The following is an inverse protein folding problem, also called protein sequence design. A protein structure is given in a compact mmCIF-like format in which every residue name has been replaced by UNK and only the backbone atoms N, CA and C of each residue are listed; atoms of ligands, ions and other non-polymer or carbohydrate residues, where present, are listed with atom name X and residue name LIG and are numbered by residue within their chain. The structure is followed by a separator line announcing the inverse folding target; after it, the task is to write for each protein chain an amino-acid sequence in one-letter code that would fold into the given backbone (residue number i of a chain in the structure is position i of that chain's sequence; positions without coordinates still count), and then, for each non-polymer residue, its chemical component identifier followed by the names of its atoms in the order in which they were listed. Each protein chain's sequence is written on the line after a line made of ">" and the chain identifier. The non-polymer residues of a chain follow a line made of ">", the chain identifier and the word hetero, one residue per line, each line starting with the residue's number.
data_IF_013172418235
#
_entry.id   IF_013172418235
#
_cell.length_a   1.000
_cell.length_b   1.000
_cell.length_c   1.000
_cell.angle_alpha   90.00
_cell.angle_beta   90.00
_cell.angle_gamma   90.00
#
_symmetry.space_group_name_H-M   'P 1'
#
loop_
_entity.id
_entity.type
_entity.pdbx_description
1 polymer ?
#
# COMPACT_ATOMS: atom_id res chain seq x y z
N UNK A 1 -32.92 -10.99 14.81
CA UNK A 1 -31.27 -11.15 15.88
C UNK A 1 -31.05 -12.33 16.10
N UNK A 2 -30.96 -13.34 15.15
CA UNK A 2 -30.20 -14.73 14.98
C UNK A 2 -28.75 -14.82 13.91
N UNK A 3 -29.03 -13.42 12.70
CA UNK A 3 -28.15 -13.10 11.62
C UNK A 3 -27.20 -12.54 12.24
N UNK A 4 -27.11 -11.71 13.06
CA UNK A 4 -25.92 -10.20 13.83
C UNK A 4 -24.83 -11.18 14.16
N UNK A 5 -25.14 -12.44 14.95
CA UNK A 5 -23.57 -12.79 15.89
C UNK A 5 -23.38 -14.00 15.14
N UNK A 6 -23.64 -14.30 13.95
CA UNK A 6 -23.16 -15.09 13.05
C UNK A 6 -22.54 -14.71 11.77
N UNK A 7 -22.62 -13.55 11.82
CA UNK A 7 -21.45 -12.68 10.64
C UNK A 7 -20.64 -12.17 11.69
N UNK A 8 -20.67 -10.79 13.28
CA UNK A 8 -19.89 -10.87 13.68
C UNK A 8 -18.64 -12.11 13.99
N UNK A 9 -19.04 -13.16 14.02
CA UNK A 9 -18.11 -14.51 14.15
C UNK A 9 -17.16 -14.57 12.61
N UNK A 10 -17.79 -14.58 11.90
CA UNK A 10 -17.42 -14.78 10.53
C UNK A 10 -16.41 -13.72 10.45
N UNK A 11 -17.01 -12.44 10.74
CA UNK A 11 -15.85 -11.15 10.39
C UNK A 11 -14.72 -11.39 11.38
N UNK A 12 -15.17 -12.12 12.69
CA UNK A 12 -13.58 -11.76 13.41
C UNK A 12 -12.93 -12.79 13.28
N UNK A 13 -12.77 -14.02 12.62
CA UNK A 13 -12.12 -15.28 12.21
C UNK A 13 -11.29 -14.81 10.72
N UNK A 14 -12.55 -13.89 10.22
CA UNK A 14 -11.91 -13.62 8.79
C UNK A 14 -10.67 -12.30 8.89
N UNK A 15 -11.03 -11.74 10.16
CA UNK A 15 -10.23 -10.36 10.53
C UNK A 15 -8.63 -10.58 11.17
N UNK A 16 -8.67 -12.15 12.21
CA UNK A 16 -7.62 -13.11 12.48
C UNK A 16 -6.94 -13.74 11.36
N UNK A 17 -7.71 -14.27 10.58
CA UNK A 17 -7.01 -14.83 9.35
C UNK A 17 -5.78 -13.58 8.69
N UNK A 18 -6.20 -12.60 8.53
CA UNK A 18 -5.77 -11.31 8.25
C UNK A 18 -4.58 -11.12 8.39
N UNK A 19 -4.69 -10.63 9.92
CA UNK A 19 -3.91 -10.30 11.08
C UNK A 19 -2.22 -11.77 11.01
N UNK A 20 -3.29 -12.62 11.02
CA UNK A 20 -1.79 -13.91 10.50
C UNK A 20 -1.20 -13.77 9.29
N UNK A 21 -1.99 -13.32 8.47
CA UNK A 21 -1.38 -13.54 7.27
C UNK A 21 -0.45 -11.94 6.81
N UNK A 22 -0.69 -10.87 7.34
CA UNK A 22 0.10 -9.81 7.31
C UNK A 22 1.33 -10.06 8.50
N UNK A 23 1.66 -10.38 9.63
CA UNK A 23 1.72 -10.89 10.26
C UNK A 23 2.95 -12.03 9.38
N UNK A 24 2.86 -13.03 9.18
CA UNK A 24 3.24 -14.33 8.38
C UNK A 24 4.74 -13.40 6.95
N UNK A 25 3.68 -11.97 6.29
CA UNK A 25 4.52 -11.48 4.97
C UNK A 25 5.37 -10.45 6.25
N UNK A 26 5.05 -9.87 7.46
CA UNK A 26 6.16 -9.26 7.70
C UNK A 26 7.39 -9.74 8.39
N UNK A 27 7.15 -11.13 9.02
CA UNK A 27 8.53 -12.28 9.38
C UNK A 27 9.09 -12.43 8.11
N UNK A 28 8.64 -13.21 7.24
CA UNK A 28 9.26 -13.19 5.50
C UNK A 28 10.26 -12.52 5.29
N UNK A 29 9.64 -11.19 4.73
CA UNK A 29 10.04 -10.14 4.32
C UNK A 29 11.64 -9.26 5.65
N UNK A 30 11.27 -9.49 6.40
CA UNK A 30 12.31 -9.19 7.49
C UNK A 30 13.11 -10.13 7.57
N UNK A 31 13.02 -11.43 7.52
CA UNK A 31 14.04 -12.33 7.68
C UNK A 31 14.93 -12.42 6.31
N UNK A 32 14.34 -11.89 5.34
CA UNK A 32 14.93 -11.99 3.84
C UNK A 32 16.08 -10.70 4.20
N UNK A 33 15.70 -9.46 4.62
CA UNK A 33 16.16 -8.48 5.05
C UNK A 33 17.14 -8.73 5.56
N UNK A 34 16.92 -9.59 7.08
CA UNK A 34 18.15 -10.15 7.74
C UNK A 34 19.32 -10.77 7.10
N UNK A 35 18.69 -11.66 6.50
CA UNK A 35 19.69 -12.58 5.23
C UNK A 35 20.89 -11.80 4.51
N UNK A 36 19.86 -10.99 3.93
CA UNK A 36 20.57 -9.92 3.28
C UNK A 36 21.72 -8.85 4.26
N UNK A 37 21.06 -8.58 5.55
CA UNK A 37 22.20 -7.41 6.09
C UNK A 37 23.17 -8.42 6.66
N UNK A 38 23.48 -9.68 6.94
CA UNK A 38 24.35 -10.94 7.07
C UNK A 38 25.04 -11.11 5.79
N UNK A 39 24.54 -11.13 5.07
CA UNK A 39 25.67 -11.68 3.54
C UNK A 39 26.38 -10.21 3.15
N UNK A 40 25.76 -8.83 3.17
CA UNK A 40 26.53 -7.87 2.59
C UNK A 40 27.40 -7.04 4.13
N UNK A 41 26.85 -6.88 5.27
CA UNK A 41 27.50 -6.47 5.95
C UNK A 41 28.09 -7.05 7.41
N UNK A 42 27.93 -8.35 7.33
CA UNK A 42 28.32 -9.05 8.15
C UNK A 42 27.26 -9.60 9.67
N UNK A 43 27.65 -10.68 10.27
CA UNK A 43 26.97 -10.60 11.34
C UNK A 43 26.67 -9.61 12.52
N UNK A 44 27.81 -8.32 12.65
CA UNK A 44 27.52 -7.52 13.55
C UNK A 44 26.94 -6.58 13.49
N UNK A 45 26.27 -6.15 12.31
CA UNK A 45 25.24 -5.53 11.85
C UNK A 45 23.99 -5.74 12.80
N UNK A 46 23.70 -6.63 11.89
CA UNK A 46 22.28 -7.66 11.97
C UNK A 46 22.59 -8.26 13.76
N UNK A 47 23.27 -8.06 14.25
CA UNK A 47 23.11 -7.92 15.51
C UNK A 47 22.99 -6.78 16.37
N UNK A 48 23.62 -6.25 16.29
CA UNK A 48 22.85 -4.45 16.50
C UNK A 48 21.98 -4.10 16.31
N UNK A 49 21.01 -4.66 14.71
CA UNK A 49 19.85 -3.71 14.57
C UNK A 49 19.26 -4.75 15.29
N UNK A 50 18.96 -5.89 15.75
CA UNK A 50 18.49 -7.40 16.19
C UNK A 50 18.36 -6.73 18.08
N UNK A 51 19.40 -6.11 19.15
CA UNK A 51 19.32 -5.40 19.82
C UNK A 51 19.06 -4.08 20.17
N UNK A 52 18.91 -3.14 19.19
CA UNK A 52 18.09 -2.02 19.22
C UNK A 52 16.32 -2.09 19.07
N UNK A 53 16.47 -3.33 17.92
CA UNK A 53 14.67 -3.79 17.86
C UNK A 53 14.24 -4.37 19.44
N UNK A 54 14.78 -5.16 20.01
CA UNK A 54 14.84 -5.88 21.47
C UNK A 54 14.77 -4.78 22.52
N UNK A 55 15.41 -4.36 22.68
CA UNK A 55 15.20 -3.09 23.59
C UNK A 55 14.15 -2.13 23.18
N UNK A 56 13.32 -1.80 22.02
CA UNK A 56 12.61 -0.84 21.75
C UNK A 56 11.55 -1.44 21.97
N UNK A 57 11.24 -2.77 21.66
CA UNK A 57 9.97 -3.73 22.22
C UNK A 57 10.27 -3.49 23.30
N UNK A 58 10.80 -3.86 24.13
CA UNK A 58 10.74 -4.40 25.96
C UNK A 58 10.54 -2.58 26.65
N UNK A 59 11.33 -1.78 26.11
CA UNK A 59 10.45 -0.32 26.42
C UNK A 59 9.29 0.11 26.25
N UNK A 60 8.29 -0.66 25.23
CA UNK A 60 6.71 -0.34 24.79
C UNK A 60 5.94 -1.25 25.55
N UNK A 61 7.15 -2.26 26.00
CA UNK A 61 6.14 -2.99 27.32
C UNK A 61 6.04 -3.00 28.25
N UNK A 62 6.88 -1.62 28.49
CA UNK A 62 6.85 -0.96 30.40
C UNK A 62 7.83 -1.59 31.08
N UNK A 63 9.05 -1.85 30.61
CA UNK A 63 10.33 -2.31 30.90
C UNK A 63 11.29 -0.79 31.21
N UNK A 64 11.52 -0.14 32.27
CA UNK A 64 12.24 0.60 32.57
C UNK A 64 13.56 0.72 32.25
N UNK A 65 14.01 -0.53 32.78
CA UNK A 65 15.68 -0.25 32.41
C UNK A 65 16.31 -0.49 30.75
N UNK A 66 14.99 -0.53 29.82
CA UNK A 66 15.46 -0.74 28.49
C UNK A 66 15.49 0.33 28.02
N UNK A 67 15.01 1.02 28.73
CA UNK A 67 15.59 3.18 27.61
C UNK A 67 16.52 3.08 28.30
N UNK A 68 17.42 2.85 29.23
CA UNK A 68 18.78 3.36 29.21
C UNK A 68 19.88 2.20 29.18
N UNK A 69 19.19 0.95 28.99
CA UNK A 69 20.00 -0.16 27.95
C UNK A 69 20.30 0.49 26.19
N UNK A 70 18.86 0.81 26.22
CA UNK A 70 19.20 1.11 24.42
C UNK A 70 19.38 2.51 24.01
N UNK A 71 19.54 3.76 25.64
CA UNK A 71 20.26 4.95 25.26
C UNK A 71 21.68 4.66 25.63
N UNK A 72 22.54 3.54 26.12
CA UNK A 72 23.57 3.13 25.98
C UNK A 72 24.30 2.67 24.92
N UNK A 73 23.39 1.87 24.14
CA UNK A 73 23.78 1.00 22.89
C UNK A 73 24.17 2.53 22.03
N UNK A 74 22.73 3.26 22.02
CA UNK A 74 22.97 4.51 20.36
C UNK A 74 24.30 5.13 21.00
N UNK A 75 24.68 5.57 22.49
CA UNK A 75 26.11 6.47 22.77
C UNK A 75 26.78 5.26 21.85
N UNK A 76 27.49 4.12 22.17
CA UNK A 76 28.33 3.28 21.66
C UNK A 76 28.43 3.21 19.95
N UNK A 77 27.50 3.43 19.11
CA UNK A 77 27.61 2.82 18.00
C UNK A 77 28.23 4.05 17.21
N UNK A 78 29.82 3.52 16.34
CA UNK A 78 29.85 5.03 15.73
C UNK A 78 29.31 4.90 14.20
N UNK A 79 29.54 6.08 13.97
CA UNK A 79 29.26 6.75 12.96
C UNK A 79 28.40 5.54 11.46
N UNK A 80 29.75 4.77 11.16
CA UNK A 80 29.14 3.56 10.01
C UNK A 80 27.97 2.54 10.63
N UNK A 81 28.16 2.43 11.53
CA UNK A 81 26.92 1.34 12.59
C UNK A 81 25.81 2.07 12.79
N UNK A 82 25.99 3.48 13.58
CA UNK A 82 25.06 3.52 13.57
C UNK A 82 23.86 4.45 11.81
N UNK A 83 24.48 4.61 10.56
CA UNK A 83 24.32 4.58 9.37
C UNK A 83 23.52 3.41 8.68
N UNK A 84 24.55 1.88 9.28
CA UNK A 84 23.79 0.69 8.68
C UNK A 84 22.48 0.66 9.86
N UNK A 85 22.09 0.66 11.37
CA UNK A 85 21.39 0.82 11.66
C UNK A 85 20.12 1.30 11.23
N UNK A 86 20.03 2.57 10.91
CA UNK A 86 19.35 3.23 10.41
C UNK A 86 18.69 3.34 9.21
N UNK A 87 19.87 2.76 8.42
CA UNK A 87 19.24 2.21 7.04
C UNK A 87 18.51 0.97 7.14
N UNK A 88 18.87 0.05 7.96
CA UNK A 88 18.47 -1.25 8.60
C UNK A 88 16.70 -1.46 8.29
N UNK A 89 16.72 -0.33 9.72
CA UNK A 89 15.22 0.05 9.99
C UNK A 89 14.02 1.14 8.80
N UNK A 90 15.27 1.71 8.36
CA UNK A 90 14.05 2.61 6.88
C UNK A 90 13.66 0.87 6.25
N UNK A 91 14.83 0.61 5.75
CA UNK A 91 13.99 -0.70 4.49
C UNK A 91 13.21 -1.61 4.96
N UNK A 92 13.33 -2.24 6.46
CA UNK A 92 12.80 -2.83 7.20
C UNK A 92 10.76 -2.38 7.09
N UNK A 93 10.91 -0.83 7.51
CA UNK A 93 9.82 0.11 7.37
C UNK A 93 9.33 -0.28 6.14
N UNK A 94 9.79 0.21 5.24
CA UNK A 94 9.92 0.18 3.82
C UNK A 94 8.37 -1.26 3.63
N UNK A 95 9.45 -2.32 3.58
CA UNK A 95 8.35 -3.52 3.58
C UNK A 95 7.75 -3.97 4.56
N UNK A 96 7.93 -3.22 5.75
CA UNK A 96 6.35 -3.39 7.06
C UNK A 96 5.70 -3.16 5.72
N UNK A 97 5.41 -1.54 5.63
CA UNK A 97 4.44 -0.71 4.73
C UNK A 97 3.90 -1.43 3.80
N UNK A 98 4.63 -1.88 2.91
CA UNK A 98 4.53 -2.79 1.33
C UNK A 98 3.61 -3.92 2.07
N UNK A 99 3.70 -4.62 2.45
CA UNK A 99 3.04 -6.03 3.33
C UNK A 99 1.71 -5.33 3.76
N UNK A 100 1.33 -4.58 4.30
CA UNK A 100 0.23 -3.71 5.17
C UNK A 100 -0.26 -3.36 3.93
N UNK A 101 0.15 -2.69 2.87
CA UNK A 101 -0.65 -2.35 1.60
C UNK A 101 -1.14 -3.44 0.71
N UNK A 102 -0.32 -4.37 0.33
CA UNK A 102 -1.14 -5.80 0.15
C UNK A 102 -1.88 -6.45 1.00
N UNK A 103 -1.83 -6.50 2.12
CA UNK A 103 -3.09 -7.11 2.74
C UNK A 103 -4.16 -6.25 3.01
N UNK A 104 -3.96 -5.13 2.76
CA UNK A 104 -5.49 -3.79 2.52
C UNK A 104 -6.37 -4.18 0.94
N UNK A 105 -5.17 -4.18 -0.17
CA UNK A 105 -5.71 -4.68 -1.44
C UNK A 105 -6.44 -6.20 -1.10
N UNK A 106 -5.29 -7.39 -0.63
CA UNK A 106 -6.40 -8.44 -0.40
C UNK A 106 -7.36 -8.64 0.27
N UNK A 107 -8.29 -7.80 1.21
CA UNK A 107 -9.08 -7.76 1.70
C UNK A 107 -10.16 -6.96 1.35
N UNK A 108 -9.89 -5.94 0.32
CA UNK A 108 -10.62 -5.61 -0.82
C UNK A 108 -11.35 -6.32 -1.41
N UNK A 109 -10.25 -7.08 -2.19
CA UNK A 109 -10.84 -8.42 -3.26
C UNK A 109 -11.79 -9.32 -2.95
N UNK A 110 -11.04 -9.91 -1.77
CA UNK A 110 -12.21 -11.16 -0.91
C UNK A 110 -13.26 -10.57 -0.23
N UNK A 111 -13.43 -9.23 0.07
CA UNK A 111 -14.98 -8.54 0.24
C UNK A 111 -15.85 -8.51 -0.89
N UNK A 112 -15.06 -8.22 -1.92
CA UNK A 112 -15.51 -7.74 -3.51
C UNK A 112 -16.25 -8.97 -3.84
N UNK A 113 -15.19 -10.23 -3.94
CA UNK A 113 -15.66 -11.51 -4.07
C UNK A 113 -16.57 -11.96 -3.08
N UNK A 114 -17.46 -11.53 -1.74
CA UNK A 114 -17.97 -12.17 -0.63
C UNK A 114 -19.48 -11.62 -1.16
N UNK A 115 -19.48 -10.30 -1.58
CA UNK A 115 -20.96 -9.68 -1.68
C UNK A 115 -21.26 -10.10 -3.14
N UNK A 116 -20.84 -9.89 -4.05
CA UNK A 116 -21.09 -10.90 -5.25
C UNK A 116 -22.37 -11.84 -5.26
N UNK A 117 -22.17 -12.65 -4.24
CA UNK A 117 -22.78 -13.76 -3.74
C UNK A 117 -24.34 -13.72 -3.58
N UNK A 118 -24.34 -12.19 -2.29
CA UNK A 118 -25.60 -12.03 -2.10
C UNK A 118 -25.91 -11.02 -2.23
N UNK A 119 -25.67 -10.64 -3.92
CA UNK A 119 -26.49 -9.75 -4.73
C UNK A 119 -26.56 -8.26 -4.03
N UNK A 120 -26.10 -8.04 -2.77
CA UNK A 120 -25.82 -6.75 -2.67
C UNK A 120 -24.86 -5.57 -2.98
N UNK A 121 -24.67 -4.80 -3.75
CA UNK A 121 -23.02 -4.12 -3.76
C UNK A 121 -22.78 -3.44 -2.96
N UNK A 122 -21.35 -3.94 -2.78
CA UNK A 122 -20.04 -3.78 -1.74
C UNK A 122 -20.63 -1.74 -1.41
N UNK A 123 -20.54 -1.95 -0.05
CA UNK A 123 -20.33 -0.85 0.29
C UNK A 123 -19.01 0.46 0.31
N UNK A 124 -19.29 1.62 -0.61
CA UNK A 124 -18.04 2.60 -0.66
C UNK A 124 -17.76 1.92 -2.05
N UNK A 125 -18.54 1.72 -3.07
CA UNK A 125 -18.51 1.29 -4.42
C UNK A 125 -19.32 2.30 -5.01
N UNK A 126 -18.88 2.63 -6.69
CA UNK A 126 -19.77 3.18 -7.04
C UNK A 126 -21.03 2.32 -7.36
N UNK A 127 -21.53 1.68 -7.70
CA UNK A 127 -22.87 0.59 -7.79
C UNK A 127 -23.26 0.68 -6.36
N UNK A 128 -23.07 0.41 -5.35
CA UNK A 128 -23.44 0.83 -4.09
C UNK A 128 -24.17 2.38 -4.37
N UNK A 129 -23.30 3.43 -4.55
CA UNK A 129 -24.08 4.59 -4.57
C UNK A 129 -25.20 4.70 -5.38
N UNK A 130 -25.15 4.24 -6.95
CA UNK A 130 -26.15 4.20 -7.70
C UNK A 130 -27.06 3.31 -7.05
N UNK A 131 -27.05 2.76 -6.43
CA UNK A 131 -28.33 1.67 -6.47
C UNK A 131 -29.01 2.29 -4.79
N UNK A 132 -28.08 2.83 -3.85
CA UNK A 132 -29.21 4.11 -3.11
C UNK A 132 -29.54 5.27 -3.08
N UNK A 133 -29.21 5.81 -4.58
CA UNK A 133 -30.04 6.29 -4.95
C UNK A 133 -31.86 6.04 -5.82
N UNK A 134 -31.16 5.29 -6.43
CA UNK A 134 -32.34 4.66 -7.03
C UNK A 134 -33.04 4.36 -5.75
N UNK A 135 -32.90 3.39 -4.66
CA UNK A 135 -33.71 2.94 -3.61
C UNK A 135 -34.40 4.13 -2.90
N UNK A 136 -33.47 5.49 -3.07
CA UNK A 136 -34.35 6.29 -2.43
C UNK A 136 -35.41 7.59 -3.53
N UNK A 137 -35.53 6.52 -4.63
CA UNK A 137 -36.82 7.04 -5.68
C UNK A 137 -36.33 8.20 -6.12
N UNK A 138 -34.84 8.28 -6.78
CA UNK A 138 -34.10 9.41 -7.23
C UNK A 138 -34.59 8.82 -8.80
N UNK A 139 -34.71 9.80 -9.74
CA UNK A 139 -35.50 9.31 -10.79
C UNK A 139 -33.96 9.18 -12.00
N UNK A 140 -34.12 8.78 -13.06
CA UNK A 140 -32.64 8.71 -13.80
C UNK A 140 -32.46 9.92 -14.72
N UNK A 141 -33.78 11.07 -14.89
CA UNK A 141 -33.31 12.36 -15.00
C UNK A 141 -32.32 12.89 -14.06
N UNK A 142 -33.34 13.15 -12.79
CA UNK A 142 -32.08 13.73 -12.00
C UNK A 142 -30.70 13.31 -11.44
N UNK A 143 -30.39 11.85 -11.64
CA UNK A 143 -29.15 11.11 -11.71
C UNK A 143 -28.28 11.69 -12.86
N UNK A 144 -28.81 12.06 -14.72
CA UNK A 144 -28.34 12.71 -15.37
C UNK A 144 -28.15 14.12 -14.93
N UNK A 145 -28.62 14.85 -14.48
CA UNK A 145 -28.49 16.31 -14.03
C UNK A 145 -27.24 16.48 -12.99
N UNK A 146 -27.10 14.90 -12.13
CA UNK A 146 -25.78 14.99 -11.19
C UNK A 146 -24.84 14.42 -12.04
N UNK A 147 -24.81 13.92 -13.20
CA UNK A 147 -23.92 13.23 -13.63
C UNK A 147 -22.74 14.44 -14.90
N UNK A 148 -24.13 15.50 -14.98
CA UNK A 148 -23.82 16.70 -15.83
C UNK A 148 -22.96 17.84 -14.93
N UNK A 149 -22.85 17.36 -14.07
CA UNK A 149 -22.24 18.22 -12.94
C UNK A 149 -21.02 17.20 -12.04
N UNK A 150 -20.84 16.32 -12.54
CA UNK A 150 -19.62 15.36 -11.03
C UNK A 150 -18.48 15.71 -12.06
N UNK A 151 -17.74 16.29 -10.71
CA UNK A 151 -16.19 16.62 -11.13
C UNK A 151 -15.18 15.95 -10.27
N UNK A 152 -13.96 15.10 -10.36
CA UNK A 152 -13.43 14.56 -8.99
C UNK A 152 -12.38 14.71 -9.95
N UNK A 153 -11.67 15.49 -9.55
CA UNK A 153 -10.09 16.08 -9.70
C UNK A 153 -9.12 16.15 -8.20
N UNK A 154 -8.27 14.85 -8.49
CA UNK A 154 -7.18 14.54 -7.44
C UNK A 154 -6.56 15.40 -7.76
N UNK A 155 -5.56 16.24 -6.79
CA UNK A 155 -4.55 17.57 -7.13
C UNK A 155 -3.67 16.51 -6.41
N UNK A 156 -2.22 16.43 -6.94
CA UNK A 156 -0.73 16.10 -6.82
C UNK A 156 -0.34 16.92 -5.93
N UNK A 157 0.23 16.94 -4.57
CA UNK A 157 1.03 18.16 -4.06
C UNK A 157 2.38 17.73 -3.88
N UNK A 158 3.55 18.28 -3.73
CA UNK A 158 5.17 18.03 -3.08
C UNK A 158 4.53 17.07 -2.15
N UNK A 159 5.67 16.54 -1.87
CA UNK A 159 5.67 16.30 -0.11
C UNK A 159 6.77 16.45 0.30
N UNK A 160 7.44 17.49 1.18
CA UNK A 160 8.37 18.17 1.75
C UNK A 160 9.58 16.99 1.59
N UNK A 161 9.45 16.16 2.46
CA UNK A 161 10.37 15.24 3.41
C UNK A 161 10.28 14.12 2.79
N UNK A 162 9.24 13.41 1.78
CA UNK A 162 8.87 12.21 1.48
C UNK A 162 8.94 11.67 -0.07
N UNK A 163 9.70 12.44 -0.87
CA UNK A 163 10.10 12.00 -2.50
C UNK A 163 10.69 10.38 -1.92
N UNK A 164 10.26 9.60 -2.08
CA UNK A 164 10.86 8.39 -2.22
C UNK A 164 11.56 8.07 -3.69
N UNK A 165 12.87 8.18 -3.75
CA UNK A 165 13.58 7.82 -5.33
C UNK A 165 12.45 6.72 -6.07
N UNK A 166 12.47 7.19 -7.35
CA UNK A 166 11.57 6.73 -8.30
C UNK A 166 12.41 4.85 -8.25
N UNK A 167 13.63 4.92 -8.04
CA UNK A 167 14.49 3.43 -7.81
C UNK A 167 13.89 2.80 -6.92
N UNK A 168 13.65 3.24 -5.55
CA UNK A 168 13.16 2.59 -4.55
C UNK A 168 11.54 2.12 -4.84
N UNK A 169 10.85 3.35 -5.54
CA UNK A 169 9.53 2.82 -5.40
C UNK A 169 9.30 1.69 -6.88
N UNK A 170 10.54 1.76 -7.52
CA UNK A 170 10.39 0.45 -8.57
C UNK A 170 10.53 -0.99 -8.12
N UNK A 171 11.39 -0.98 -7.27
CA UNK A 171 11.88 -1.90 -6.41
C UNK A 171 10.80 -2.66 -5.58
N UNK A 172 10.05 -1.34 -4.73
CA UNK A 172 9.10 -1.72 -4.20
C UNK A 172 7.88 -2.45 -4.64
N UNK A 173 7.39 -1.76 -5.62
CA UNK A 173 6.38 -2.52 -7.18
C UNK A 173 6.37 -3.57 -7.27
N UNK A 174 8.18 -4.21 -7.80
CA UNK A 174 8.14 -5.75 -7.83
C UNK A 174 7.55 -6.53 -7.09
N UNK A 175 8.42 -6.44 -5.58
CA UNK A 175 8.29 -7.04 -4.53
C UNK A 175 6.48 -6.72 -4.42
N UNK A 176 6.08 -5.96 -4.59
CA UNK A 176 4.85 -6.11 -4.17
C UNK A 176 4.26 -6.61 -5.28
N UNK A 177 4.64 -6.57 -6.56
CA UNK A 177 4.24 -7.82 -7.59
C UNK A 177 4.25 -9.48 -7.58
N UNK A 178 5.52 -9.46 -7.12
CA UNK A 178 5.70 -10.93 -6.62
C UNK A 178 4.69 -11.56 -5.37
N UNK A 179 4.30 -10.79 -4.58
CA UNK A 179 3.72 -11.07 -3.19
C UNK A 179 2.64 -11.35 -3.82
N UNK A 180 2.36 -10.44 -4.82
CA UNK A 180 0.78 -10.39 -5.11
C UNK A 180 0.31 -11.58 -5.86
N UNK A 181 1.16 -12.06 -6.39
CA UNK A 181 1.49 -13.51 -7.04
C UNK A 181 0.86 -14.62 -6.63
N UNK A 182 2.25 -14.87 -5.41
CA UNK A 182 2.09 -15.54 -4.36
C UNK A 182 1.01 -15.91 -3.63
N UNK A 183 0.33 -14.81 -3.38
CA UNK A 183 -0.96 -14.69 -3.07
C UNK A 183 -2.24 -15.19 -3.23
N UNK A 184 -2.29 -15.22 -5.14
CA UNK A 184 -3.19 -15.14 -5.94
C UNK A 184 -3.40 -16.21 -7.02
N UNK A 185 -2.12 -16.73 -7.32
CA UNK A 185 -2.07 -17.73 -8.03
C UNK A 185 -1.84 -19.00 -7.52
N UNK A 186 -2.39 -19.98 -8.49
CA UNK A 186 -1.78 -21.31 -7.71
C UNK A 186 -0.39 -21.86 -8.30
N UNK A 187 0.82 -21.38 -7.43
CA UNK A 187 1.88 -21.96 -8.54
C UNK A 187 2.55 -22.89 -8.20
N UNK A 188 2.87 -23.80 -8.91
CA UNK A 188 4.02 -24.89 -9.11
C UNK A 188 5.33 -24.81 -7.42
N UNK A 189 5.93 -25.55 -7.03
CA UNK A 189 7.12 -25.51 -6.29
C UNK A 189 8.07 -24.47 -7.01
N UNK A 190 8.29 -24.89 -8.26
CA UNK A 190 9.56 -24.18 -8.67
C UNK A 190 9.05 -22.49 -9.44
N UNK A 191 8.07 -22.60 -9.18
CA UNK A 191 7.32 -21.17 -9.55
C UNK A 191 7.60 -20.37 -8.24
N UNK A 192 7.08 -21.07 -7.46
CA UNK A 192 7.22 -20.53 -5.84
C UNK A 192 8.36 -20.12 -5.10
N UNK A 193 9.71 -20.99 -5.59
CA UNK A 193 10.79 -20.40 -5.18
C UNK A 193 11.63 -19.85 -5.96
N UNK A 194 11.51 -19.46 -7.37
CA UNK A 194 12.10 -18.57 -8.34
C UNK A 194 11.15 -17.10 -7.95
N UNK A 195 9.93 -17.38 -7.45
CA UNK A 195 9.13 -15.88 -6.89
C UNK A 195 10.29 -15.23 -5.57
N UNK A 196 10.07 -16.28 -4.77
CA UNK A 196 10.72 -15.75 -3.30
C UNK A 196 12.26 -15.40 -3.79
N UNK A 197 13.34 -16.59 -4.52
CA UNK A 197 14.34 -15.27 -4.76
C UNK A 197 14.41 -14.29 -5.50
N UNK A 198 13.74 -13.96 -6.55
CA UNK A 198 13.29 -12.45 -6.97
C UNK A 198 13.10 -11.33 -6.17
N UNK A 199 12.44 -11.73 -4.70
CA UNK A 199 12.01 -11.08 -3.97
C UNK A 199 13.46 -10.71 -3.00
N UNK A 200 13.81 -11.59 -2.77
CA UNK A 200 15.10 -11.37 -2.02
C UNK A 200 15.91 -11.05 -2.92
N UNK A 201 16.25 -10.96 -4.33
CA UNK A 201 16.78 -10.07 -4.94
C UNK A 201 17.03 -8.51 -5.39
N UNK A 202 15.67 -8.27 -5.11
CA UNK A 202 15.04 -7.31 -4.92
C UNK A 202 15.21 -6.35 -3.47
N UNK A 203 14.75 -6.59 -2.72
CA UNK A 203 15.39 -6.72 -1.02
C UNK A 203 17.05 -6.02 -0.79
N UNK A 204 17.63 -7.44 -1.44
CA UNK A 204 19.08 -6.70 -1.96
C UNK A 204 19.55 -5.51 -2.41
N UNK A 205 18.84 -5.23 -3.79
CA UNK A 205 18.86 -4.48 -4.83
C UNK A 205 18.40 -2.95 -3.96
N UNK A 206 17.47 -3.72 -3.02
CA UNK A 206 16.79 -2.43 -2.39
C UNK A 206 18.26 -1.64 -0.68
N UNK A 207 18.58 -3.24 -0.81
CA UNK A 207 19.55 -2.75 0.59
C UNK A 207 20.73 -1.63 -0.47
N UNK A 208 21.40 -1.97 -1.52
CA UNK A 208 22.46 -1.27 -2.44
C UNK A 208 22.09 -0.39 -2.67
N UNK A 209 20.61 0.32 -2.61
CA UNK A 209 20.37 1.51 -3.08
C UNK A 209 20.13 2.99 -1.96
N UNK A 210 21.32 3.86 -2.16
CA UNK A 210 21.56 4.94 -0.88
C UNK A 210 19.62 5.74 -0.92
N UNK A 211 19.22 5.49 0.21
CA UNK A 211 17.98 6.32 0.42
C UNK A 211 18.17 7.72 0.39
N UNK A 212 19.90 7.97 1.41
CA UNK A 212 19.35 9.36 1.75
C UNK A 212 19.88 10.43 0.53
N UNK A 213 19.26 11.63 0.12
CA UNK A 213 19.88 12.51 -0.91
C UNK A 213 20.69 13.31 -0.39
N UNK A 214 21.77 13.21 -1.02
CA UNK A 214 23.35 14.30 -0.57
C UNK A 214 22.56 15.58 -0.64
N UNK A 215 21.48 15.68 -1.69
CA UNK A 215 20.95 17.09 -2.08
C UNK A 215 19.37 17.18 -1.61
N UNK A 216 18.82 18.29 -1.68
CA UNK A 216 17.71 18.81 -1.26
C UNK A 216 17.09 18.19 -3.16
N UNK A 217 15.94 17.45 -3.25
CA UNK A 217 15.14 16.90 -4.16
C UNK A 217 15.08 18.17 -5.30
N UNK A 218 15.37 18.30 -6.56
CA UNK A 218 14.71 19.07 -7.68
C UNK A 218 13.43 19.34 -7.76
N UNK A 219 12.90 20.43 -8.14
CA UNK A 219 11.32 20.09 -8.49
C UNK A 219 11.02 19.22 -9.85
N UNK A 220 11.95 18.82 -10.78
CA UNK A 220 12.62 17.87 -11.84
C UNK A 220 12.27 16.52 -10.81
N UNK A 221 12.57 16.47 -10.19
CA UNK A 221 12.30 15.71 -9.42
C UNK A 221 11.39 15.26 -8.65
N UNK A 222 10.48 15.87 -8.27
CA UNK A 222 9.00 15.92 -7.42
C UNK A 222 7.95 15.58 -8.78
N UNK A 223 8.12 16.45 -10.11
CA UNK A 223 7.61 15.91 -11.43
C UNK A 223 8.14 14.65 -12.15
N UNK A 224 8.77 14.10 -11.66
CA UNK A 224 9.26 12.86 -12.29
C UNK A 224 8.56 12.01 -11.58
N UNK A 225 8.54 12.08 -10.09
CA UNK A 225 7.38 11.53 -8.71
C UNK A 225 5.53 11.57 -9.10
N UNK A 226 5.32 12.95 -9.66
CA UNK A 226 3.93 12.85 -10.00
C UNK A 226 3.59 11.86 -11.19
N UNK A 227 4.81 12.40 -12.24
CA UNK A 227 4.44 11.35 -13.62
C UNK A 227 4.40 10.28 -13.85
N UNK A 228 5.00 9.44 -12.24
CA UNK A 228 5.51 7.49 -12.66
C UNK A 228 3.64 7.26 -11.47
N UNK A 229 3.01 8.26 -10.99
CA UNK A 229 1.78 7.50 -10.28
C UNK A 229 0.78 8.06 -11.48
N UNK A 230 1.01 8.92 -12.25
CA UNK A 230 -0.12 9.05 -13.37
C UNK A 230 0.18 8.07 -14.17
N UNK A 231 1.44 7.67 -14.75
CA UNK A 231 1.91 6.78 -16.14
C UNK A 231 1.53 5.25 -15.32
N UNK A 232 2.06 4.82 -14.36
CA UNK A 232 1.59 3.33 -13.60
C UNK A 232 0.47 3.34 -12.46
N UNK A 233 -0.96 4.20 -12.36
CA UNK A 233 -1.79 4.01 -11.72
C UNK A 233 -3.15 4.79 -12.22
N UNK A 234 -2.67 5.84 -12.42
CA UNK A 234 -3.61 6.92 -12.40
C UNK A 234 -4.48 6.31 -14.25
N UNK A 235 -3.47 6.31 -15.05
CA UNK A 235 -3.98 6.19 -16.48
C UNK A 235 -5.23 4.83 -16.26
N UNK A 236 -4.75 3.78 -16.05
CA UNK A 236 -5.41 2.80 -15.60
C UNK A 236 -6.14 2.63 -14.93
N UNK A 237 -5.99 3.11 -14.05
CA UNK A 237 -7.53 3.18 -13.44
C UNK A 237 -8.57 4.11 -13.55
N UNK A 238 -8.77 5.46 -14.23
CA UNK A 238 -9.47 6.36 -14.97
C UNK A 238 -10.51 5.77 -15.68
N UNK A 239 -10.48 4.75 -16.93
CA UNK A 239 -11.30 3.89 -17.98
C UNK A 239 -11.98 3.03 -17.28
N UNK A 240 -11.72 2.58 -16.04
CA UNK A 240 -11.99 1.90 -14.98
C UNK A 240 -12.85 2.49 -14.16
N UNK A 241 -12.84 3.59 -13.96
CA UNK A 241 -13.74 3.93 -13.26
C UNK A 241 -15.37 4.46 -13.83
N UNK A 242 -15.12 4.84 -15.02
CA UNK A 242 -16.00 5.06 -16.01
C UNK A 242 -17.09 3.67 -16.58
N UNK A 243 -16.03 2.88 -16.35
CA UNK A 243 -16.98 1.33 -17.07
C UNK A 243 -17.61 1.56 -15.83
N UNK A 244 -17.08 1.31 -14.76
CA UNK A 244 -17.87 0.75 -13.71
C UNK A 244 -18.85 1.78 -13.19
N UNK A 245 -19.36 2.89 -13.26
CA UNK A 245 -20.04 3.87 -13.37
C UNK A 245 -21.21 3.53 -14.58
N UNK A 246 -20.63 3.21 -15.99
CA UNK A 246 -21.41 2.87 -16.85
C UNK A 246 -22.72 1.78 -16.53
N UNK A 247 -21.63 0.62 -15.95
CA UNK A 247 -22.37 -0.64 -15.38
C UNK A 247 -23.39 -0.45 -14.56
N UNK A 248 -23.08 0.16 -13.65
CA UNK A 248 -23.80 0.69 -12.32
C UNK A 248 -25.01 1.55 -12.76
N UNK A 249 -25.20 2.47 -13.91
CA UNK A 249 -26.19 3.04 -13.98
C UNK A 249 -27.30 1.90 -14.76
N UNK A 250 -26.36 1.14 -15.76
CA UNK A 250 -27.11 0.30 -16.65
C UNK A 250 -27.88 -0.54 -16.21
N UNK A 251 -27.68 -1.21 -14.41
CA UNK A 251 -28.37 -2.07 -13.88
C UNK A 251 -29.12 -1.19 -12.90
N UNK A 252 -28.72 0.12 -12.68
CA UNK A 252 -29.94 0.64 -11.62
C UNK A 252 -31.24 1.13 -12.25
N UNK A 253 -31.05 1.53 -13.65
CA UNK A 253 -31.92 2.46 -14.44
C UNK A 253 -32.11 1.89 -15.69
N UNK A 254 -32.57 0.25 -15.95
CA UNK A 254 -32.84 -0.01 -17.23
C UNK A 254 -33.94 0.66 -17.93
N UNK A 255 -33.01 1.04 -19.43
CA UNK A 255 -33.83 1.68 -20.36
C UNK A 255 -33.28 3.05 -20.57
N UNK A 256 -32.48 3.83 -19.56
CA UNK A 256 -32.49 4.55 -19.97
C UNK A 256 -30.81 4.88 -20.43
N UNK A 257 -30.39 5.35 -21.12
CA UNK A 257 -28.98 5.52 -21.86
C UNK A 257 -28.49 7.03 -21.04
N UNK A 258 -27.21 7.12 -20.24
CA UNK A 258 -26.78 8.09 -19.86
C UNK A 258 -25.47 8.78 -20.51
N UNK A 259 -25.67 10.18 -20.70
CA UNK A 259 -24.33 10.58 -20.96
C UNK A 259 -23.61 10.64 -19.86
N UNK A 260 -22.17 10.17 -20.21
CA UNK A 260 -21.06 10.72 -19.33
C UNK A 260 -20.15 11.57 -19.82
N UNK A 261 -20.15 12.65 -19.78
CA UNK A 261 -18.80 13.56 -19.96
C UNK A 261 -17.62 13.03 -19.06
N UNK A 262 -16.55 13.18 -19.47
CA UNK A 262 -15.43 13.81 -18.23
C UNK A 262 -15.32 13.85 -17.13
N UNK A 263 -15.52 13.52 -15.82
CA UNK A 263 -15.62 13.41 -14.76
C UNK A 263 -14.30 13.76 -13.83
N UNK A 264 -13.41 12.42 -14.19
CA UNK A 264 -12.31 12.99 -13.55
C UNK A 264 -11.23 13.09 -14.26
N UNK A 265 -10.53 14.32 -13.11
CA UNK A 265 -9.03 14.64 -13.78
C UNK A 265 -8.35 14.68 -12.91
N UNK A 266 -6.88 15.44 -13.59
CA UNK A 266 -5.95 15.06 -12.59
C UNK A 266 -5.46 16.38 -12.61
N UNK A 267 -5.06 17.29 -11.43
CA UNK A 267 -4.70 18.28 -10.96
C UNK A 267 -2.99 18.26 -10.47
N UNK A 268 -2.04 19.43 -10.51
CA UNK A 268 -1.05 19.34 -9.73
C UNK A 268 -0.27 20.88 -9.40
N UNK A 269 0.16 20.29 -8.15
CA UNK A 269 0.47 21.91 -7.81
C UNK A 269 2.10 21.52 -7.85
N UNK A 270 2.76 20.50 -8.61
CA UNK A 270 3.88 20.05 -8.47
C UNK A 270 5.50 20.95 -9.37
N UNK A 271 6.08 21.94 -8.72
CA UNK A 271 6.40 22.83 -9.76
C UNK A 271 5.60 24.08 -9.55
N UNK A 272 4.67 24.40 -9.72
CA UNK A 272 3.83 25.22 -10.00
C UNK A 272 3.46 26.15 -8.61
N UNK A 273 3.10 25.25 -7.01
CA UNK A 273 3.20 25.72 -5.91
C UNK A 273 4.37 26.82 -5.57
N UNK A 274 4.49 27.62 -5.24
CA UNK A 274 5.71 29.02 -5.09
C UNK A 274 5.55 29.54 -3.48
N UNK A 275 4.11 28.74 -2.53
CA UNK A 275 4.37 29.37 -1.80
C UNK A 275 5.37 28.53 -0.60
N UNK A 276 5.90 29.29 0.28
CA UNK A 276 7.27 28.59 0.57
C UNK A 276 7.22 28.09 2.30
#
# INVERSE_FOLDING_TARGET
>A
MYNDRTRNSKESIIMETQQELISQQIHLLGNMLGEVLIEQEGQALFDRVEEVRALTKAMRQGDEAAEAALQQVVEALSLDEAYGVVKAFASYFQLVNLAEEQARVRALRNRARANHSDGDPMRETISAAIMDLQRQGVTAGQVQQLLDRLLVMPVITAHPTEAKRRTVMVKLARIAGKLHELDTVALTPDEWTAAIDLIAEEIASLWQTDETRTHQPSVLDEVRNSLYYIEHTLFELAPQLYIEMRRALAEAYPGHDFSLAPFVHIGSWVGGDRDG
#
